data_IF_524883377649
#
_entry.id   IF_524883377649
#
_cell.length_a   1.000
_cell.length_b   1.000
_cell.length_c   1.000
_cell.angle_alpha   90.00
_cell.angle_beta   90.00
_cell.angle_gamma   90.00
#
_symmetry.space_group_name_H-M   'P 1'
#
loop_
_entity.id
_entity.type
_entity.pdbx_description
1 polymer ?
#
# COMPACT_ATOMS: atom_id res chain seq x y z
N UNK A 1 -3.16 45.33 -7.34
CA UNK A 1 -1.78 44.74 -6.10
C UNK A 1 -2.61 43.75 -5.19
N UNK A 2 -2.92 42.56 -6.34
CA UNK A 2 -3.62 41.56 -6.19
C UNK A 2 -3.63 39.78 -7.09
N UNK A 3 -3.26 40.00 -7.82
CA UNK A 3 -2.74 39.55 -9.35
C UNK A 3 -1.44 38.60 -9.31
N UNK A 4 -0.39 39.33 -8.21
CA UNK A 4 0.88 38.68 -8.21
C UNK A 4 1.28 37.70 -7.11
N UNK A 5 0.00 37.64 -5.82
CA UNK A 5 0.11 36.74 -5.13
C UNK A 5 -0.19 35.21 -5.34
N UNK A 6 -1.17 35.38 -6.43
CA UNK A 6 -1.64 34.07 -6.87
C UNK A 6 -0.97 32.96 -7.69
N UNK A 7 0.29 34.10 -8.33
CA UNK A 7 1.03 33.60 -9.71
C UNK A 7 2.17 32.89 -8.08
N UNK A 8 2.53 33.38 -7.06
CA UNK A 8 3.87 32.96 -6.12
C UNK A 8 2.79 31.37 -5.46
N UNK A 9 1.48 31.01 -5.35
CA UNK A 9 1.11 30.43 -4.78
C UNK A 9 1.01 28.49 -6.13
N UNK A 10 0.88 28.92 -7.53
CA UNK A 10 1.06 27.99 -8.62
C UNK A 10 2.34 28.01 -8.73
N UNK A 11 3.36 28.68 -8.37
CA UNK A 11 4.57 28.63 -8.61
C UNK A 11 5.65 27.95 -7.27
N UNK A 12 5.10 27.65 -6.19
CA UNK A 12 5.25 26.98 -5.03
C UNK A 12 5.19 25.68 -5.16
N UNK A 13 3.83 25.52 -5.84
CA UNK A 13 3.91 23.68 -6.18
C UNK A 13 4.37 22.60 -6.71
N UNK A 14 4.65 23.38 -8.20
CA UNK A 14 5.34 22.93 -9.03
C UNK A 14 6.60 22.51 -8.09
N UNK A 15 7.16 23.22 -7.56
CA UNK A 15 8.91 22.98 -7.00
C UNK A 15 8.72 21.82 -6.24
N UNK A 16 7.46 21.79 -5.40
CA UNK A 16 7.57 20.65 -4.30
C UNK A 16 7.16 19.05 -4.72
N UNK A 17 6.59 19.54 -6.58
CA UNK A 17 6.71 18.02 -7.17
C UNK A 17 7.59 17.53 -7.60
N UNK A 18 8.56 18.31 -7.77
CA UNK A 18 9.88 18.12 -8.44
C UNK A 18 10.85 18.23 -7.30
N UNK A 19 10.59 18.65 -6.10
CA UNK A 19 11.47 17.90 -5.04
C UNK A 19 11.32 16.74 -4.68
N UNK A 20 9.86 16.41 -4.76
CA UNK A 20 9.41 14.88 -4.05
C UNK A 20 10.04 13.93 -5.17
N UNK A 21 10.08 14.59 -6.48
CA UNK A 21 10.89 13.07 -7.72
C UNK A 21 12.16 13.55 -7.74
N UNK A 22 12.93 14.69 -6.81
CA UNK A 22 14.59 14.65 -6.89
C UNK A 22 14.75 13.93 -5.34
N UNK A 23 13.37 13.65 -4.45
CA UNK A 23 14.18 12.73 -3.69
C UNK A 23 13.22 11.38 -3.73
N UNK A 24 12.90 10.89 -4.59
CA UNK A 24 12.40 9.41 -4.99
C UNK A 24 14.05 9.06 -5.69
N UNK A 25 14.35 10.16 -6.61
CA UNK A 25 15.47 9.99 -7.30
C UNK A 25 16.89 10.13 -6.42
N UNK A 26 16.60 10.23 -4.89
CA UNK A 26 17.70 9.57 -4.25
C UNK A 26 17.22 8.65 -3.28
N UNK A 27 16.45 8.27 -3.15
CA UNK A 27 15.71 6.67 -2.74
C UNK A 27 17.16 5.68 -3.26
N UNK A 28 16.78 5.97 -4.44
CA UNK A 28 17.60 4.73 -5.60
C UNK A 28 19.31 5.45 -5.33
N UNK A 29 19.47 6.21 -5.28
CA UNK A 29 20.62 6.53 -4.98
C UNK A 29 21.71 6.73 -3.51
N UNK A 30 21.22 6.76 -2.23
CA UNK A 30 21.44 6.79 -0.56
C UNK A 30 21.52 5.57 0.25
N UNK A 31 22.35 5.13 0.70
CA UNK A 31 22.07 3.76 1.11
C UNK A 31 21.39 3.93 2.79
N UNK A 32 21.08 4.64 2.73
CA UNK A 32 20.16 5.33 4.02
C UNK A 32 18.61 5.75 4.17
N UNK A 33 17.72 4.77 3.82
CA UNK A 33 16.51 4.35 4.03
C UNK A 33 15.25 5.18 5.37
N UNK A 34 16.40 4.88 6.33
CA UNK A 34 15.88 5.36 7.53
C UNK A 34 15.65 6.51 7.72
N UNK A 35 17.03 7.62 7.32
CA UNK A 35 17.03 9.29 7.20
C UNK A 35 15.99 10.00 6.36
N UNK A 36 15.54 8.88 4.96
CA UNK A 36 14.77 9.73 4.26
C UNK A 36 13.22 9.35 4.34
N UNK A 37 13.02 8.23 5.05
CA UNK A 37 11.67 8.37 5.68
C UNK A 37 11.46 9.07 7.02
N UNK A 38 12.32 9.86 8.07
CA UNK A 38 12.06 10.41 8.83
C UNK A 38 11.59 12.28 7.86
N UNK A 39 12.59 12.40 7.26
CA UNK A 39 12.03 13.16 6.39
C UNK A 39 10.95 13.43 5.99
N UNK A 40 10.81 12.46 5.05
CA UNK A 40 8.90 12.64 4.64
C UNK A 40 8.04 13.04 6.10
N UNK A 41 8.13 12.01 6.84
CA UNK A 41 7.12 11.90 7.90
C UNK A 41 6.65 13.66 8.41
N UNK A 42 8.40 14.14 8.55
CA UNK A 42 8.16 15.80 8.77
C UNK A 42 7.66 16.83 7.76
N UNK A 43 7.82 15.93 6.53
CA UNK A 43 7.16 17.14 5.53
C UNK A 43 5.63 16.56 5.13
N UNK A 44 4.98 15.72 5.65
CA UNK A 44 3.46 14.98 5.45
C UNK A 44 3.20 15.84 6.70
N UNK A 45 3.83 16.36 8.34
CA UNK A 45 2.81 16.73 8.97
C UNK A 45 2.87 18.29 8.55
N UNK A 46 3.61 19.23 7.81
CA UNK A 46 3.41 20.32 7.47
C UNK A 46 2.55 20.53 5.65
N UNK A 47 2.04 19.40 5.28
CA UNK A 47 1.72 19.66 3.57
C UNK A 47 -0.03 19.58 4.38
N UNK A 48 0.19 20.91 3.19
CA UNK A 48 -1.14 21.91 3.21
C UNK A 48 -2.16 21.48 2.16
N UNK A 49 -1.83 20.67 0.87
CA UNK A 49 -2.55 20.52 0.20
C UNK A 49 -2.65 18.91 -0.03
N UNK A 50 -3.50 18.46 -0.65
CA UNK A 50 -4.22 17.10 -0.64
C UNK A 50 -3.57 16.12 -1.77
N UNK A 51 -2.84 16.83 -2.77
CA UNK A 51 -1.49 16.29 -4.03
C UNK A 51 -0.14 16.20 -3.52
N UNK A 52 0.29 17.16 -2.70
CA UNK A 52 1.64 17.14 -1.85
C UNK A 52 1.56 16.09 -1.03
N UNK A 53 -0.05 15.49 0.06
CA UNK A 53 0.06 14.66 0.97
C UNK A 53 0.13 13.41 0.29
N UNK A 54 -0.70 13.11 -0.74
CA UNK A 54 -0.52 11.86 -1.52
C UNK A 54 0.59 11.54 -1.81
N UNK A 55 1.45 12.28 -2.50
CA UNK A 55 3.04 12.16 -2.98
C UNK A 55 3.79 12.15 -2.06
N UNK A 56 3.73 12.63 -0.45
CA UNK A 56 4.68 12.13 0.80
C UNK A 56 4.30 11.23 1.55
N UNK A 57 3.01 10.83 0.99
CA UNK A 57 3.06 9.29 1.73
C UNK A 57 3.00 7.99 0.60
N UNK A 58 2.94 8.30 -0.27
CA UNK A 58 3.31 7.42 -1.40
C UNK A 58 5.59 7.65 -0.77
N UNK A 59 5.99 8.78 -1.00
CA UNK A 59 7.84 8.85 -1.07
C UNK A 59 7.72 8.47 0.07
N UNK A 60 6.85 8.64 1.29
CA UNK A 60 7.08 7.83 2.77
C UNK A 60 7.05 6.29 2.48
N UNK A 61 6.23 5.89 2.10
CA UNK A 61 6.05 4.40 2.21
C UNK A 61 7.15 3.99 1.07
N UNK A 62 7.91 4.12 0.00
CA UNK A 62 8.70 3.71 -0.66
C UNK A 62 9.80 3.87 0.33
N UNK A 63 9.76 5.17 0.73
CA UNK A 63 11.24 5.08 1.53
C UNK A 63 11.65 4.46 2.94
N UNK A 64 10.63 4.09 3.17
CA UNK A 64 10.09 2.89 4.68
C UNK A 64 9.87 1.65 4.55
N UNK A 65 9.97 0.99 3.05
CA UNK A 65 9.80 0.07 2.38
C UNK A 65 10.70 -1.31 2.80
N UNK A 66 9.73 -2.34 3.30
CA UNK A 66 10.37 -3.39 4.51
C UNK A 66 11.28 -3.35 5.45
N UNK A 67 10.88 -2.33 6.25
CA UNK A 67 11.18 -1.30 7.58
C UNK A 67 10.56 -2.28 9.18
N UNK A 68 9.51 -2.40 8.46
CA UNK A 68 8.21 -3.31 9.25
C UNK A 68 7.91 -1.95 10.74
N UNK A 69 8.14 -0.40 10.04
CA UNK A 69 7.73 0.70 11.27
C UNK A 69 6.26 0.53 11.30
N UNK A 70 5.75 -0.12 12.46
CA UNK A 70 4.40 0.43 12.62
C UNK A 70 4.07 1.84 13.53
N UNK A 71 4.74 2.80 13.36
CA UNK A 71 4.85 3.89 13.43
C UNK A 71 3.99 4.81 12.64
N UNK A 72 5.04 3.98 11.45
CA UNK A 72 4.86 4.85 9.98
C UNK A 72 3.30 4.41 9.58
N UNK A 73 3.58 2.77 9.67
CA UNK A 73 2.29 2.23 9.39
C UNK A 73 0.67 3.14 9.90
N UNK A 74 0.73 3.33 10.90
CA UNK A 74 -0.19 3.99 12.04
C UNK A 74 -0.46 5.16 11.12
N UNK A 75 0.59 6.08 10.95
CA UNK A 75 0.34 7.36 10.31
C UNK A 75 -0.41 7.59 9.00
N UNK A 76 0.42 6.00 7.84
CA UNK A 76 -0.72 5.92 6.72
C UNK A 76 -1.96 5.72 6.98
N UNK A 77 -2.34 4.57 7.68
CA UNK A 77 -3.40 4.07 7.76
C UNK A 77 -4.22 5.36 9.01
N UNK A 78 -3.74 6.29 9.34
CA UNK A 78 -4.72 7.23 10.00
C UNK A 78 -5.17 8.30 8.52
N UNK A 79 -3.84 8.52 8.02
CA UNK A 79 -4.15 9.32 6.36
C UNK A 79 -5.46 8.78 5.74
N UNK A 80 -5.46 7.19 5.29
CA UNK A 80 -6.51 6.57 4.79
C UNK A 80 -7.83 6.88 5.11
N UNK A 81 -7.80 6.75 6.77
CA UNK A 81 -9.40 6.71 7.63
C UNK A 81 -9.70 7.89 7.72
N UNK A 82 -9.04 8.96 7.92
CA UNK A 82 -9.31 10.44 8.01
C UNK A 82 -10.11 10.86 6.68
N UNK A 83 -9.66 10.58 5.19
CA UNK A 83 -10.04 10.77 4.20
C UNK A 83 -10.46 9.76 2.91
N UNK A 84 -11.92 9.48 3.28
CA UNK A 84 -12.63 8.63 2.14
C UNK A 84 -12.74 9.19 0.80
N UNK A 85 -11.76 10.06 0.17
CA UNK A 85 -11.49 10.72 -1.28
C UNK A 85 -10.95 9.50 -1.75
N UNK A 86 -11.85 8.91 -2.85
CA UNK A 86 -11.07 7.41 -3.61
C UNK A 86 -9.88 7.89 -4.45
N UNK A 87 -9.25 9.19 -4.51
CA UNK A 87 -8.06 9.16 -5.74
C UNK A 87 -6.60 8.64 -4.44
N UNK A 88 -7.03 9.76 -3.01
CA UNK A 88 -5.74 9.92 -1.91
C UNK A 88 -5.79 8.22 -1.55
N UNK A 89 -6.72 7.48 -1.57
CA UNK A 89 -6.83 6.14 -0.83
C UNK A 89 -6.09 5.29 -1.54
N UNK A 90 -5.62 5.12 -2.61
CA UNK A 90 -5.19 4.03 -3.34
C UNK A 90 -3.65 4.11 -2.75
N UNK A 91 -3.01 5.43 -3.01
CA UNK A 91 -1.53 5.54 -2.91
C UNK A 91 -1.58 5.30 -1.20
N UNK A 92 -1.84 5.91 -0.70
CA UNK A 92 -2.03 5.77 0.85
C UNK A 92 -2.45 4.11 1.28
N UNK A 93 -2.53 3.39 0.85
CA UNK A 93 -3.09 1.96 0.78
C UNK A 93 -1.96 1.29 -0.19
N UNK A 94 -1.46 2.23 -1.09
CA UNK A 94 -0.23 1.29 -1.67
C UNK A 94 1.15 1.85 -0.69
N UNK A 95 1.20 3.13 -0.17
CA UNK A 95 2.12 3.30 1.01
C UNK A 95 2.37 2.07 2.03
N UNK A 96 1.31 1.97 2.66
CA UNK A 96 0.61 0.65 3.88
C UNK A 96 1.54 -0.67 3.52
N UNK A 97 0.98 -0.62 2.43
CA UNK A 97 1.32 -2.19 1.93
C UNK A 97 2.78 -2.31 1.50
N UNK A 98 3.65 -1.44 1.66
CA UNK A 98 5.42 -1.07 1.47
C UNK A 98 6.14 -1.37 2.65
N UNK A 99 5.07 -0.56 3.56
CA UNK A 99 6.21 -0.73 5.19
C UNK A 99 6.03 -1.85 5.48
N UNK A 100 5.31 -2.31 5.58
CA UNK A 100 4.98 -4.10 5.93
C UNK A 100 5.69 -5.16 5.45
N UNK A 101 5.75 -4.92 4.38
CA UNK A 101 6.03 -6.40 3.09
C UNK A 101 6.84 -7.08 3.37
N UNK A 102 6.41 -8.52 3.74
CA UNK A 102 7.06 -9.62 4.55
C UNK A 102 7.50 -9.49 5.76
N UNK A 103 6.14 -8.99 6.44
CA UNK A 103 6.01 -9.02 7.79
C UNK A 103 5.00 -9.76 8.55
N UNK A 104 4.56 -10.50 7.97
CA UNK A 104 2.80 -10.87 8.38
C UNK A 104 2.30 -10.03 9.69
N UNK A 105 2.35 -9.23 9.47
CA UNK A 105 1.88 -8.55 10.87
C UNK A 105 0.45 -8.88 11.04
N UNK A 106 -0.19 -9.32 12.25
CA UNK A 106 -1.33 -9.92 11.80
C UNK A 106 -2.06 -8.57 12.83
N UNK A 107 -2.11 -7.80 13.65
CA UNK A 107 -2.96 -6.60 13.35
C UNK A 107 -3.03 -5.77 12.24
N UNK A 108 -2.21 -5.88 11.27
CA UNK A 108 -2.01 -5.12 10.44
C UNK A 108 -3.76 -6.21 9.20
N UNK A 109 -3.07 -7.21 8.97
CA UNK A 109 -3.75 -8.09 8.16
C UNK A 109 -5.23 -7.77 8.86
N UNK A 110 -5.78 -7.91 10.12
CA UNK A 110 -6.88 -7.94 10.10
C UNK A 110 -7.54 -6.92 10.36
N UNK A 111 -6.80 -5.43 10.25
CA UNK A 111 -7.02 -4.15 10.15
C UNK A 111 -7.62 -3.61 8.75
N UNK A 112 -6.95 -4.60 8.24
CA UNK A 112 -6.85 -4.37 6.33
C UNK A 112 -8.28 -4.97 5.78
N UNK A 113 -8.30 -6.28 6.65
CA UNK A 113 -9.14 -6.96 5.83
C UNK A 113 -10.47 -6.59 6.52
N UNK A 114 -10.96 -5.72 7.73
CA UNK A 114 -12.25 -5.15 8.11
C UNK A 114 -12.12 -4.16 7.69
N UNK A 115 -11.46 -3.12 7.01
CA UNK A 115 -11.67 -2.36 6.54
C UNK A 115 -12.33 -2.44 4.82
N UNK A 116 -11.51 -3.89 4.28
CA UNK A 116 -11.98 -4.21 2.74
C UNK A 116 -13.50 -4.35 2.75
N UNK A 117 -14.31 -4.81 3.83
CA UNK A 117 -15.61 -5.02 4.05
C UNK A 117 -16.44 -3.94 3.90
N UNK A 118 -15.99 -2.65 4.85
CA UNK A 118 -16.34 -1.73 4.99
C UNK A 118 -16.49 -0.74 4.08
N UNK A 119 -15.48 -0.49 3.26
CA UNK A 119 -15.59 0.40 2.27
C UNK A 119 -16.02 0.53 0.90
N UNK A 120 -16.63 1.55 0.56
CA UNK A 120 -17.71 0.95 -0.63
C UNK A 120 -16.52 1.80 -1.69
N UNK A 121 -15.12 2.11 -1.72
CA UNK A 121 -14.50 2.64 -2.69
C UNK A 121 -13.69 1.73 -3.49
N UNK A 122 -13.92 0.92 -4.25
CA UNK A 122 -13.61 0.03 -5.20
C UNK A 122 -11.74 0.18 -5.38
N UNK A 123 -11.71 1.48 -5.46
CA UNK A 123 -9.84 1.77 -5.52
C UNK A 123 -9.28 1.65 -4.27
N UNK A 124 -9.86 1.58 -3.46
CA UNK A 124 -9.09 1.46 -1.87
C UNK A 124 -9.37 0.32 -1.63
N UNK A 125 -10.26 -0.79 -2.13
CA UNK A 125 -10.50 -2.10 -1.60
C UNK A 125 -8.92 -2.58 -2.68
N UNK A 126 -9.03 -2.31 -3.70
CA UNK A 126 -7.91 -2.62 -4.76
C UNK A 126 -6.57 -2.11 -4.20
N UNK A 127 -6.44 -1.38 -3.39
CA UNK A 127 -5.37 -0.82 -2.61
C UNK A 127 -4.74 -1.67 -1.62
N UNK A 128 -5.87 -2.31 -0.90
CA UNK A 128 -6.11 -2.44 0.58
C UNK A 128 -5.86 -4.50 0.12
N UNK A 129 -6.31 -5.33 -0.97
CA UNK A 129 -6.20 -6.59 -1.39
C UNK A 129 -4.45 -6.85 -1.42
N UNK A 130 -4.09 -5.89 -2.79
CA UNK A 130 -3.02 -6.14 -2.62
C UNK A 130 -1.84 -5.59 -1.89
N UNK A 131 -2.30 -5.21 -0.69
CA UNK A 131 -1.65 -4.71 0.46
C UNK A 131 -1.73 -6.03 1.76
N UNK A 132 -2.95 -6.55 1.97
CA UNK A 132 -3.10 -8.02 2.64
C UNK A 132 -1.95 -9.18 1.64
N UNK A 133 -1.80 -8.83 0.93
CA UNK A 133 -0.96 -9.66 -0.10
C UNK A 133 0.93 -9.51 -0.04
N UNK A 134 1.01 -8.52 -0.15
CA UNK A 134 2.23 -7.68 0.27
C UNK A 134 2.75 -8.36 1.79
N UNK A 135 1.69 -8.15 3.19
CA UNK A 135 2.35 -8.93 4.26
C UNK A 135 2.84 -10.24 3.97
N UNK A 136 2.33 -11.22 2.82
CA UNK A 136 3.02 -12.34 3.01
C UNK A 136 4.39 -12.46 2.11
N UNK A 137 4.37 -11.44 1.31
CA UNK A 137 5.39 -11.34 0.15
C UNK A 137 6.99 -12.10 0.74
N UNK A 138 7.42 -13.59 0.40
CA UNK A 138 8.55 -14.48 0.29
C UNK A 138 8.01 -15.02 1.77
N UNK A 139 6.95 -15.26 1.75
CA UNK A 139 6.86 -16.35 3.27
C UNK A 139 6.31 -17.89 3.21
N UNK A 140 6.25 -17.81 1.45
CA UNK A 140 5.99 -19.52 1.20
C UNK A 140 5.09 -19.83 2.16
N UNK A 141 5.20 -21.36 2.64
CA UNK A 141 4.19 -21.97 3.54
C UNK A 141 3.86 -21.32 4.62
N UNK A 142 4.68 -20.54 5.13
CA UNK A 142 4.45 -19.76 6.37
C UNK A 142 2.88 -19.05 5.94
N UNK A 143 2.53 -18.57 5.06
CA UNK A 143 1.35 -17.84 4.84
C UNK A 143 -0.10 -18.53 4.91
N UNK A 144 0.25 -19.95 4.79
CA UNK A 144 -0.67 -21.02 4.30
C UNK A 144 -2.09 -20.16 5.51
N UNK A 145 -1.65 -20.51 7.07
CA UNK A 145 -3.12 -20.05 7.72
C UNK A 145 -3.69 -19.04 7.27
N UNK A 146 -3.41 -17.79 7.09
CA UNK A 146 -3.73 -16.61 6.45
C UNK A 146 -4.39 -16.55 5.20
N UNK A 147 -4.05 -17.60 4.43
CA UNK A 147 -4.49 -17.77 2.85
C UNK A 147 -5.65 -18.60 2.91
N UNK A 148 -5.50 -19.17 4.32
CA UNK A 148 -6.83 -20.55 4.59
C UNK A 148 -8.02 -19.52 5.15
N UNK A 149 -7.60 -18.81 6.14
CA UNK A 149 -8.65 -17.57 6.37
C UNK A 149 -9.60 -16.61 5.21
N UNK A 150 -8.51 -16.56 4.49
CA UNK A 150 -9.66 -15.81 3.17
C UNK A 150 -10.14 -16.60 2.47
N UNK A 151 -9.72 -17.93 2.54
CA UNK A 151 -10.63 -18.89 1.51
C UNK A 151 -11.63 -18.92 1.80
N UNK A 152 -11.66 -18.94 3.32
CA UNK A 152 -12.97 -19.62 4.16
C UNK A 152 -13.87 -18.96 4.44
N UNK A 153 -13.83 -17.70 3.33
CA UNK A 153 -15.20 -16.25 2.67
C UNK A 153 -15.62 -16.86 1.73
N UNK A 154 -15.92 -17.85 1.41
CA UNK A 154 -15.91 -18.14 0.01
C UNK A 154 -17.85 -17.18 -0.74
N UNK A 155 -18.14 -16.91 0.16
CA UNK A 155 -19.58 -16.06 -0.15
C UNK A 155 -19.07 -14.27 -0.79
N UNK A 156 -17.81 -13.88 -0.60
CA UNK A 156 -17.07 -12.53 -0.99
C UNK A 156 -16.59 -13.12 -2.18
N UNK A 157 -16.68 -12.86 -3.20
CA UNK A 157 -15.20 -12.66 -4.47
C UNK A 157 -14.62 -11.53 -3.92
N UNK A 158 -14.27 -10.15 -3.26
CA UNK A 158 -13.08 -9.58 -3.07
C UNK A 158 -12.21 -10.23 -2.24
N UNK A 159 -12.78 -11.01 -1.22
CA UNK A 159 -11.59 -12.02 -0.19
C UNK A 159 -11.13 -13.44 -1.39
N UNK A 160 -11.94 -14.13 -2.06
CA UNK A 160 -11.03 -15.07 -2.93
C UNK A 160 -10.39 -14.58 -3.75
N UNK A 161 -10.46 -13.23 -4.65
CA UNK A 161 -9.28 -12.34 -4.71
C UNK A 161 -8.12 -12.08 -4.67
N UNK A 162 -7.93 -12.11 -2.92
CA UNK A 162 -7.22 -11.63 -2.34
C UNK A 162 -6.37 -12.76 -2.05
N UNK A 163 -6.80 -14.15 -1.58
CA UNK A 163 -6.32 -15.12 -1.50
C UNK A 163 -5.30 -15.58 -2.77
N UNK A 164 -6.00 -15.28 -3.96
CA UNK A 164 -5.12 -15.65 -5.23
C UNK A 164 -4.17 -14.67 -5.18
N UNK A 165 -3.88 -13.10 -4.70
CA UNK A 165 -3.36 -12.60 -4.93
C UNK A 165 -1.50 -12.69 -3.82
N UNK A 166 -2.14 -13.11 -2.31
CA UNK A 166 -1.81 -13.17 -1.59
C UNK A 166 -0.97 -14.58 -1.90
N UNK A 167 -1.33 -15.86 -2.42
CA UNK A 167 -0.39 -17.35 -3.22
C UNK A 167 0.20 -16.39 -4.20
N UNK A 168 0.31 -15.63 -4.80
CA UNK A 168 0.87 -15.28 -5.85
C UNK A 168 2.11 -14.34 -5.41
N UNK A 169 1.85 -13.41 -4.38
CA UNK A 169 2.85 -12.92 -3.55
C UNK A 169 3.97 -13.99 -2.74
N UNK A 170 3.33 -14.84 -1.92
CA UNK A 170 3.64 -15.33 -0.82
C UNK A 170 4.99 -16.53 -1.57
N UNK A 171 4.21 -17.46 -2.39
CA UNK A 171 5.28 -18.04 -3.39
C UNK A 171 6.40 -17.35 -4.86
N UNK A 172 6.29 -15.93 -4.67
CA UNK A 172 6.94 -15.28 -5.76
C UNK A 172 8.09 -15.50 -6.01
N UNK A 173 8.92 -16.01 -7.22
CA UNK A 173 10.11 -16.33 -6.91
C UNK A 173 10.51 -17.78 -6.43
N UNK A 174 9.39 -18.99 -5.91
CA UNK A 174 9.72 -20.19 -5.51
C UNK A 174 9.81 -21.24 -6.62
N UNK A 175 9.22 -20.63 -7.84
CA UNK A 175 8.82 -22.21 -8.81
C UNK A 175 7.92 -23.11 -8.26
N UNK A 176 7.33 -22.97 -7.67
CA UNK A 176 6.45 -24.48 -6.98
C UNK A 176 5.40 -24.73 -7.81
N UNK A 177 5.51 -25.95 -8.51
CA UNK A 177 4.52 -26.61 -9.59
C UNK A 177 3.26 -26.79 -8.77
N UNK A 178 3.08 -27.26 -7.50
CA UNK A 178 1.36 -27.46 -6.93
C UNK A 178 1.23 -26.44 -6.67
N UNK A 179 1.58 -25.23 -6.63
CA UNK A 179 1.16 -23.80 -6.44
C UNK A 179 0.61 -23.44 -7.62
N UNK A 180 1.38 -23.25 -8.73
CA UNK A 180 0.98 -22.70 -10.23
C UNK A 180 0.09 -23.81 -10.41
N UNK A 181 -0.31 -25.10 -10.15
CA UNK A 181 -1.64 -25.61 -10.13
C UNK A 181 -2.56 -25.35 -9.46
N UNK A 182 -2.69 -25.20 -7.83
CA UNK A 182 -3.88 -24.23 -7.23
C UNK A 182 -3.93 -23.40 -8.38
N UNK A 183 -3.30 -22.22 -8.46
CA UNK A 183 -3.65 -21.05 -8.90
C UNK A 183 -4.88 -21.60 -10.26
N UNK A 184 -3.81 -22.22 -11.32
CA UNK A 184 -5.16 -22.76 -12.66
C UNK A 184 -5.66 -23.00 -12.07
N UNK A 185 -6.38 -24.12 -11.27
CA UNK A 185 -7.14 -24.69 -10.55
C UNK A 185 -8.40 -23.32 -9.95
N UNK A 186 -8.30 -22.64 -9.74
CA UNK A 186 -8.91 -21.23 -9.20
C UNK A 186 -9.43 -20.42 -10.38
N UNK A 187 -8.30 -19.92 -11.22
CA UNK A 187 -8.74 -19.44 -12.39
C UNK A 187 -9.63 -19.52 -12.98
N UNK A 188 -9.64 -21.36 -13.35
CA UNK A 188 -10.65 -22.56 -14.18
C UNK A 188 -11.61 -22.30 -13.39
N UNK A 189 -11.57 -22.26 -11.99
CA UNK A 189 -13.03 -22.61 -11.25
C UNK A 189 -14.27 -21.01 -11.37
N UNK A 190 -13.62 -20.03 -11.18
CA UNK A 190 -14.06 -18.89 -11.15
C UNK A 190 -14.84 -18.43 -12.48
N UNK A 191 -16.00 -18.28 -12.58
CA UNK A 191 -16.83 -17.91 -13.73
C UNK A 191 -16.54 -16.64 -14.61
N UNK A 192 -15.49 -16.58 -15.23
CA UNK A 192 -15.27 -15.35 -15.96
C UNK A 192 -16.59 -14.87 -16.58
N UNK A 193 -17.08 -13.16 -15.66
CA UNK A 193 -17.96 -12.63 -16.51
C UNK A 193 -16.68 -11.62 -16.82
#
# INVERSE_FOLDING_TARGET
>A
MLDADLQIEKKGSQNLALKVLSICQCLIKLERPGQVAQIFNNLLSKATTGAVRHGGCLGLGLAALGTRSVKIYEHLRECLYSKNEAVSGEEDGIAMRLVLAGSMNQTAFDEMRSYILVTQHDKIQRGLRTGIAMLAYGMLEKSEPWIEILECFHSESIMSQTAVCMIAMAYAGSGNAEVVKRLLEKVAADPAD
#
